data_IF_684854413943
#
_entry.id   IF_684854413943
#
_cell.length_a   1.000
_cell.length_b   1.000
_cell.length_c   1.000
_cell.angle_alpha   90.00
_cell.angle_beta   90.00
_cell.angle_gamma   90.00
#
_symmetry.space_group_name_H-M   'P 1'
#
loop_
_entity.id
_entity.type
_entity.pdbx_description
1 polymer ?
#
# COMPACT_ATOMS: atom_id res chain seq x y z
N UNK A 1 19.95 -18.52 -3.65
CA UNK A 1 19.14 -18.77 -3.58
C UNK A 1 18.00 -17.45 -3.07
N UNK A 2 16.86 -17.58 -3.51
CA UNK A 2 15.94 -15.97 -3.18
C UNK A 2 15.20 -16.43 -2.29
N UNK A 3 15.30 -16.15 -0.81
CA UNK A 3 14.74 -16.48 0.13
C UNK A 3 13.00 -15.89 -0.12
N UNK A 4 12.20 -16.74 -0.26
CA UNK A 4 10.72 -16.49 -0.75
C UNK A 4 10.23 -15.74 1.11
N UNK A 5 10.54 -14.41 0.90
CA UNK A 5 10.08 -13.94 2.82
C UNK A 5 8.80 -13.54 2.63
N UNK A 6 8.10 -14.50 2.04
CA UNK A 6 5.86 -14.85 2.59
C UNK A 6 5.86 -12.82 2.56
N UNK A 7 6.11 -11.89 2.12
CA UNK A 7 5.34 -11.31 1.99
C UNK A 7 3.90 -11.54 0.56
N UNK A 8 2.70 -10.68 1.84
CA UNK A 8 1.55 -11.36 1.09
C UNK A 8 1.40 -9.75 0.34
N UNK A 9 1.15 -9.77 -1.05
CA UNK A 9 0.62 -8.74 -1.34
C UNK A 9 -0.13 -8.13 -1.24
N UNK A 10 -0.46 -6.81 -0.79
CA UNK A 10 -1.40 -5.58 -0.10
C UNK A 10 -1.94 -4.24 -0.79
N UNK A 11 -3.26 -4.31 -0.76
CA UNK A 11 -4.12 -3.20 -1.34
C UNK A 11 -3.67 -1.66 -0.11
N UNK A 12 -3.20 -0.80 -0.91
CA UNK A 12 -3.01 0.38 -0.02
C UNK A 12 -4.14 0.92 0.35
N UNK A 13 -5.59 0.65 -0.12
CA UNK A 13 -6.88 0.66 0.39
C UNK A 13 -6.77 -0.33 1.64
N UNK A 14 -6.32 -1.61 1.93
CA UNK A 14 -6.48 -2.94 2.84
C UNK A 14 -5.94 -2.05 3.72
N UNK A 15 -4.48 -1.45 3.77
CA UNK A 15 -3.42 -1.10 4.73
C UNK A 15 -3.91 -0.02 5.15
N UNK A 16 -4.74 1.15 4.42
CA UNK A 16 -5.32 2.20 4.76
C UNK A 16 -6.07 1.84 6.31
N UNK A 17 -7.71 0.64 5.88
CA UNK A 17 -8.10 0.05 6.75
C UNK A 17 -7.74 -0.77 8.25
N UNK A 18 -6.28 -1.38 7.92
CA UNK A 18 -5.83 -2.21 8.73
C UNK A 18 -5.28 -1.60 10.09
N UNK A 19 -4.42 -0.66 9.20
CA UNK A 19 -3.77 0.23 10.16
C UNK A 19 -4.71 1.51 10.47
N UNK A 20 -5.44 2.19 10.39
CA UNK A 20 -6.38 3.07 10.34
C UNK A 20 -5.35 4.08 9.59
N UNK A 21 -4.76 4.12 8.50
CA UNK A 21 -3.32 4.91 8.60
C UNK A 21 -4.12 6.14 7.29
N UNK A 22 -3.36 7.22 7.63
CA UNK A 22 -3.73 8.60 7.23
C UNK A 22 -2.64 8.23 5.76
N UNK A 23 -3.32 9.77 4.49
CA UNK A 23 -2.54 9.44 3.75
C UNK A 23 -1.22 9.70 3.69
N UNK A 24 -0.98 11.13 4.99
CA UNK A 24 0.42 11.16 5.26
C UNK A 24 1.16 10.21 5.64
N UNK A 25 0.43 9.41 6.75
CA UNK A 25 1.50 8.08 7.01
C UNK A 25 1.46 7.34 6.22
N UNK A 26 1.06 7.09 5.24
CA UNK A 26 0.88 6.28 4.12
C UNK A 26 2.16 6.62 3.16
N UNK A 27 2.66 7.74 2.95
CA UNK A 27 3.74 8.58 2.05
C UNK A 27 4.90 8.30 3.28
N UNK A 28 4.97 8.69 4.59
CA UNK A 28 6.23 8.52 5.18
C UNK A 28 6.61 7.48 5.64
N UNK A 29 5.57 5.94 5.37
CA UNK A 29 5.66 4.74 5.35
C UNK A 29 6.16 4.31 3.97
N UNK A 30 5.99 4.52 2.70
CA UNK A 30 6.13 3.82 1.48
C UNK A 30 7.04 5.03 0.59
N UNK A 31 7.07 6.25 0.77
CA UNK A 31 7.98 7.11 0.40
C UNK A 31 6.78 7.49 -1.26
N UNK A 32 5.94 6.55 -1.51
CA UNK A 32 5.26 7.17 -2.88
C UNK A 32 4.13 8.60 -2.73
N UNK A 33 4.32 9.67 -2.79
CA UNK A 33 3.37 10.97 -3.07
C UNK A 33 2.10 11.07 -2.33
N UNK A 34 1.68 11.19 -1.67
CA UNK A 34 0.44 11.83 -1.68
C UNK A 34 -1.20 11.60 -2.60
N UNK A 35 -0.63 12.75 -3.57
CA UNK A 35 -1.40 12.31 -4.76
C UNK A 35 -2.08 11.15 -5.44
N UNK A 36 -0.51 10.27 -5.35
CA UNK A 36 -0.38 9.16 -5.67
C UNK A 36 -1.26 8.15 -5.22
N UNK A 37 -0.99 8.10 -3.60
CA UNK A 37 -1.84 7.67 -3.06
C UNK A 37 -3.30 7.78 -2.81
N UNK A 38 -3.82 9.07 -3.14
CA UNK A 38 -4.98 9.12 -3.53
C UNK A 38 -5.49 8.90 -4.29
N UNK A 39 -4.74 9.09 -5.97
CA UNK A 39 -5.59 8.13 -6.67
C UNK A 39 -5.74 6.87 -6.29
N UNK A 40 -4.66 5.39 -5.80
CA UNK A 40 -4.82 4.41 -5.31
C UNK A 40 -6.22 3.92 -4.38
N UNK A 41 -6.36 5.60 -4.37
CA UNK A 41 -7.74 5.06 -2.42
C UNK A 41 -8.83 5.16 -3.27
N UNK A 42 -9.10 6.13 -4.40
CA UNK A 42 -10.00 6.85 -4.70
C UNK A 42 -10.93 5.78 -5.53
N UNK A 43 -12.63 5.84 -5.41
CA UNK A 43 -13.27 4.99 -5.55
C UNK A 43 -12.92 4.14 -7.39
N UNK A 44 -13.29 3.10 -7.24
CA UNK A 44 -13.05 2.15 -8.96
C UNK A 44 -13.76 3.10 -10.18
N UNK A 45 -14.73 3.34 -9.52
CA UNK A 45 -15.49 4.51 -10.95
C UNK A 45 -15.31 5.90 -11.25
N UNK A 46 -14.32 6.23 -10.11
CA UNK A 46 -13.88 7.69 -10.25
C UNK A 46 -12.47 7.82 -11.49
N UNK A 47 -12.60 8.70 -12.53
CA UNK A 47 -11.92 8.77 -13.69
C UNK A 47 -10.21 9.35 -12.74
N UNK A 48 -10.09 9.42 -11.44
CA UNK A 48 -8.58 9.64 -10.77
C UNK A 48 -8.21 8.09 -10.10
N UNK A 49 -9.39 7.27 -10.25
CA UNK A 49 -8.66 5.55 -10.02
C UNK A 49 -7.50 5.37 -10.59
N UNK A 50 -6.53 4.65 -9.63
CA UNK A 50 -5.71 4.01 -10.56
C UNK A 50 -5.86 2.73 -9.96
N UNK A 51 -5.46 2.27 -10.51
CA UNK A 51 -5.16 0.33 -10.12
C UNK A 51 -3.59 0.26 -9.56
N UNK A 52 -3.35 0.10 -8.51
CA UNK A 52 -1.91 -0.12 -7.88
C UNK A 52 -1.31 -0.99 -8.80
N UNK A 53 -0.20 -1.19 -9.45
CA UNK A 53 0.89 -1.86 -10.09
C UNK A 53 0.82 -3.16 -8.77
N UNK A 54 1.37 -4.04 -9.32
CA UNK A 54 2.22 -5.45 -8.51
C UNK A 54 3.20 -5.15 -7.39
N UNK A 55 4.29 -4.07 -7.73
CA UNK A 55 5.13 -3.85 -7.33
C UNK A 55 4.35 -2.85 -6.22
N UNK A 56 3.39 -1.81 -6.18
CA UNK A 56 3.44 -1.20 -4.97
C UNK A 56 2.55 -1.76 -3.88
N UNK A 57 1.83 -3.19 -4.31
CA UNK A 57 0.86 -3.97 -3.98
C UNK A 57 1.88 -4.90 -3.00
N UNK A 58 3.42 -5.80 -3.53
CA UNK A 58 4.47 -6.21 -2.49
C UNK A 58 5.18 -4.99 -1.77
N UNK A 59 5.06 -3.88 -1.86
CA UNK A 59 5.76 -2.76 -1.00
C UNK A 59 4.65 -2.60 0.17
N UNK A 60 3.18 -2.64 -0.35
CA UNK A 60 2.23 -1.80 0.83
C UNK A 60 2.46 -3.64 1.90
N UNK A 61 2.27 -4.62 1.12
CA UNK A 61 2.50 -6.26 1.67
C UNK A 61 3.47 -5.90 2.67
N UNK A 62 5.16 -5.81 2.64
CA UNK A 62 6.22 -5.68 2.72
C UNK A 62 6.38 -4.67 4.54
N UNK A 63 6.20 -3.10 4.31
CA UNK A 63 5.57 -2.24 5.23
C UNK A 63 4.38 -2.96 6.18
N UNK A 64 3.14 -3.95 6.13
CA UNK A 64 2.32 -4.46 6.75
C UNK A 64 2.91 -5.06 7.39
N UNK A 65 3.82 -6.29 7.09
CA UNK A 65 4.56 -7.58 7.53
C UNK A 65 5.60 -6.92 9.02
N UNK A 66 6.32 -6.04 8.53
CA UNK A 66 7.39 -5.26 9.52
C UNK A 66 6.36 -4.71 10.15
N UNK A 67 5.63 -3.99 10.55
CA UNK A 67 5.03 -3.30 11.75
C UNK A 67 4.19 -4.72 12.03
N UNK A 68 3.50 -5.44 11.71
CA UNK A 68 3.07 -6.49 12.47
C UNK A 68 3.67 -7.48 12.81
N UNK A 69 4.97 -7.51 12.92
CA UNK A 69 5.95 -7.90 13.78
C UNK A 69 6.02 -9.63 13.63
N UNK A 70 6.27 -10.30 12.39
CA UNK A 70 5.46 -11.45 12.35
C UNK A 70 7.04 -11.78 11.17
#
# INVERSE_FOLDING_TARGET
MVQNIGIKPMHPREFKIIHNASIYLMHRLSDYPEETISHWLADESSTRYQQPKPQVLNHFGAIHKLLSGT
#
